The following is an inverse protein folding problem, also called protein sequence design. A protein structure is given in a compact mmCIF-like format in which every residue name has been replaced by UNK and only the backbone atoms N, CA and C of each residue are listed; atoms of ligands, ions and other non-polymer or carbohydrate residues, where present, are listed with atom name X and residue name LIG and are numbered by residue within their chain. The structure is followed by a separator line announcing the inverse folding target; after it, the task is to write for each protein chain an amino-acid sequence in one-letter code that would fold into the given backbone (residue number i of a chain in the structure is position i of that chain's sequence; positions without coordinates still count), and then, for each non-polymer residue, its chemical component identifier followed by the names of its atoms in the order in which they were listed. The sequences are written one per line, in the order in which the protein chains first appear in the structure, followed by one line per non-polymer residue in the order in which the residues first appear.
data_IF_782601463715
#
_entry.id   IF_782601463715
#
_cell.length_a   1.000
_cell.length_b   1.000
_cell.length_c   1.000
_cell.angle_alpha   90.00
_cell.angle_beta   90.00
_cell.angle_gamma   90.00
#
_symmetry.space_group_name_H-M   'P 1'
#
loop_
_entity.id
_entity.type
_entity.pdbx_description
1 polymer ?
#
# COMPACT_ATOMS: atom_id res chain seq x y z
N UNK A 1 -3.78 36.15 -7.45
CA UNK A 1 -5.15 35.04 -7.10
C UNK A 1 -5.57 34.18 -7.55
N UNK A 2 -4.54 32.90 -7.32
CA UNK A 2 -4.78 31.60 -7.75
C UNK A 2 -5.96 31.27 -7.37
N UNK A 3 -6.83 30.89 -8.52
CA UNK A 3 -8.01 29.97 -8.49
C UNK A 3 -7.75 28.65 -8.09
N UNK A 4 -8.04 28.64 -6.85
CA UNK A 4 -7.82 27.34 -5.94
C UNK A 4 -8.90 26.57 -6.40
N UNK A 5 -8.61 25.34 -7.42
CA UNK A 5 -9.48 24.72 -8.40
C UNK A 5 -9.99 23.79 -6.95
N UNK A 6 -11.35 23.79 -7.40
CA UNK A 6 -12.54 22.95 -6.12
C UNK A 6 -11.92 21.78 -6.37
N UNK A 7 -11.27 20.96 -5.84
CA UNK A 7 -11.03 19.24 -6.09
C UNK A 7 -12.12 19.42 -5.56
N UNK A 8 -12.91 18.47 -6.30
CA UNK A 8 -14.53 18.05 -6.36
C UNK A 8 -14.14 16.37 -5.19
N UNK A 9 -14.94 16.42 -4.22
CA UNK A 9 -14.49 14.76 -3.11
C UNK A 9 -14.71 13.82 -3.78
N UNK A 10 -15.52 13.24 -5.11
CA UNK A 10 -15.51 12.31 -5.44
C UNK A 10 -13.94 12.24 -6.48
N UNK A 11 -13.24 13.26 -7.12
CA UNK A 11 -12.21 13.10 -7.59
C UNK A 11 -11.06 12.27 -6.78
N UNK A 12 -10.85 13.04 -5.35
CA UNK A 12 -10.05 12.04 -4.07
C UNK A 12 -10.35 11.32 -4.01
N UNK A 13 -11.60 10.74 -4.03
CA UNK A 13 -11.66 9.27 -3.48
C UNK A 13 -11.53 8.17 -4.79
N UNK A 14 -12.01 8.87 -5.74
CA UNK A 14 -11.53 7.78 -7.54
C UNK A 14 -10.14 8.02 -7.35
N UNK A 15 -9.02 8.75 -7.40
CA UNK A 15 -7.44 8.81 -7.26
C UNK A 15 -7.11 8.35 -5.68
N UNK A 16 -7.61 8.25 -4.94
CA UNK A 16 -7.10 7.17 -3.88
C UNK A 16 -7.37 5.98 -4.10
N UNK A 17 -8.71 5.55 -4.42
CA UNK A 17 -8.82 4.51 -4.87
C UNK A 17 -7.79 3.06 -6.09
N UNK A 18 -7.69 4.45 -7.13
CA UNK A 18 -6.54 4.04 -8.36
C UNK A 18 -5.41 3.80 -7.30
N UNK A 19 -4.90 4.42 -6.92
CA UNK A 19 -4.07 4.06 -6.14
C UNK A 19 -3.46 2.91 -5.43
N UNK A 20 -4.81 3.05 -4.41
CA UNK A 20 -4.69 1.64 -3.66
C UNK A 20 -4.71 0.49 -4.37
N UNK A 21 -5.52 -0.07 -6.21
CA UNK A 21 -5.45 -0.59 -6.40
C UNK A 21 -4.10 -1.21 -7.20
N UNK A 22 -3.02 -0.38 -7.45
CA UNK A 22 -1.22 -0.36 -7.90
C UNK A 22 -0.95 -0.61 -6.49
N UNK A 23 -0.86 -0.07 -5.30
CA UNK A 23 0.11 -0.40 -3.98
C UNK A 23 -0.62 -1.02 -3.16
N UNK A 24 -1.59 -2.45 -3.00
CA UNK A 24 -1.89 -3.77 -2.51
C UNK A 24 -0.96 -4.69 -2.67
N UNK A 25 0.25 -4.51 -2.42
CA UNK A 25 1.83 -5.43 -2.36
C UNK A 25 1.26 -6.45 -1.59
N UNK A 26 1.14 -6.51 -0.41
CA UNK A 26 0.68 -7.34 0.65
C UNK A 26 -0.41 -8.76 0.51
N UNK A 27 -1.44 -8.31 -0.38
CA UNK A 27 -2.58 -8.73 -0.78
C UNK A 27 -2.18 -9.25 -2.16
N UNK A 28 -1.30 -9.17 -2.96
CA UNK A 28 -0.57 -9.88 -4.16
C UNK A 28 0.40 -10.61 -3.91
N UNK A 29 1.74 -10.85 -2.65
CA UNK A 29 2.51 -11.03 -2.56
C UNK A 29 2.46 -12.84 -3.02
N UNK A 30 1.75 -13.63 -3.23
CA UNK A 30 1.46 -15.04 -3.58
C UNK A 30 2.12 -15.42 -4.88
N UNK A 31 1.37 -13.85 -5.83
CA UNK A 31 1.84 -14.16 -7.33
C UNK A 31 3.69 -13.96 -7.36
N UNK A 32 4.21 -13.06 -6.72
CA UNK A 32 5.37 -12.48 -6.91
C UNK A 32 6.45 -13.15 -6.46
N UNK A 33 6.06 -14.67 -5.04
CA UNK A 33 6.67 -15.09 -4.42
C UNK A 33 7.50 -15.95 -5.10
N UNK A 34 7.14 -16.39 -5.89
CA UNK A 34 7.75 -17.59 -6.85
C UNK A 34 8.58 -17.43 -7.31
N UNK A 35 8.08 -16.32 -8.93
CA UNK A 35 9.24 -15.27 -9.71
C UNK A 35 9.98 -14.67 -9.13
N UNK A 36 10.10 -14.09 -8.18
CA UNK A 36 11.00 -13.92 -7.10
C UNK A 36 11.89 -14.72 -6.90
N UNK A 37 11.76 -16.05 -6.17
CA UNK A 37 12.64 -17.49 -6.08
C UNK A 37 13.51 -17.56 -7.27
N UNK A 38 12.72 -17.46 -8.31
CA UNK A 38 13.48 -18.00 -9.38
C UNK A 38 14.38 -17.24 -9.92
N UNK A 39 13.85 -15.97 -9.83
CA UNK A 39 15.14 -14.67 -10.64
C UNK A 39 16.33 -14.57 -9.53
N UNK A 40 15.97 -14.34 -8.15
CA UNK A 40 17.02 -14.27 -7.25
C UNK A 40 17.35 -14.79 -6.56
N UNK A 41 17.12 -17.05 -6.87
CA UNK A 41 18.25 -17.42 -5.77
C UNK A 41 17.43 -17.27 -4.86
N UNK A 42 16.52 -16.93 -4.21
CA UNK A 42 16.24 -16.91 -3.20
C UNK A 42 15.21 -18.67 -2.60
N UNK A 43 15.67 -18.64 -1.13
CA UNK A 43 14.98 -19.84 -0.42
C UNK A 43 13.43 -19.70 -0.64
N UNK A 44 12.89 -20.59 -0.24
CA UNK A 44 11.25 -20.10 0.14
C UNK A 44 11.20 -19.99 1.49
N UNK A 45 11.91 -19.86 2.30
CA UNK A 45 11.76 -19.26 3.58
C UNK A 45 12.49 -17.67 3.17
N UNK A 46 13.60 -17.36 2.48
CA UNK A 46 14.20 -16.42 2.35
C UNK A 46 13.24 -15.24 1.48
N UNK A 47 12.02 -16.27 0.58
CA UNK A 47 10.97 -15.02 0.17
C UNK A 47 9.98 -14.77 1.20
N UNK A 48 9.96 -15.87 2.23
CA UNK A 48 9.07 -15.35 3.01
C UNK A 48 9.58 -14.31 4.36
N UNK A 49 10.69 -14.50 3.87
CA UNK A 49 11.46 -12.89 4.95
C UNK A 49 11.44 -12.18 4.30
N UNK A 50 11.34 -12.08 2.87
CA UNK A 50 11.34 -10.51 2.13
C UNK A 50 9.41 -10.22 2.49
N UNK A 51 8.34 -10.90 2.67
CA UNK A 51 7.63 -10.20 3.13
C UNK A 51 7.56 -10.19 4.32
N UNK A 52 8.09 -10.67 5.67
CA UNK A 52 8.29 -10.05 6.42
C UNK A 52 8.54 -9.00 6.77
N UNK A 53 9.74 -8.43 5.98
CA UNK A 53 10.53 -7.56 6.11
C UNK A 53 9.61 -6.30 5.70
N UNK A 54 8.95 -6.63 4.54
CA UNK A 54 7.95 -5.48 3.93
C UNK A 54 6.96 -5.27 4.34
N UNK A 55 6.55 -6.48 5.24
CA UNK A 55 5.21 -5.95 6.08
C UNK A 55 5.67 -5.61 7.77
N UNK A 56 6.55 -5.79 7.78
CA UNK A 56 7.54 -5.08 9.49
C UNK A 56 7.55 -3.88 9.00
N UNK A 57 8.31 -3.24 8.28
CA UNK A 57 8.48 -1.60 7.54
C UNK A 57 7.07 -0.76 6.88
N UNK A 58 6.08 -1.59 6.66
CA UNK A 58 5.15 -0.81 6.69
C UNK A 58 4.05 -0.45 8.11
N UNK A 59 4.38 -1.62 8.58
CA UNK A 59 3.99 -1.15 10.09
C UNK A 59 4.64 0.26 10.79
N UNK A 60 6.07 -0.11 10.74
CA UNK A 60 6.91 1.26 11.07
C UNK A 60 6.45 2.13 10.20
N UNK A 61 6.32 2.48 9.09
CA UNK A 61 6.30 3.13 7.81
C UNK A 61 4.73 3.87 7.88
N UNK A 62 3.75 3.49 8.67
CA UNK A 62 2.84 3.56 9.19
C UNK A 62 2.88 4.88 9.85
N UNK A 63 3.87 4.86 11.24
CA UNK A 63 3.63 5.72 12.23
C UNK A 63 4.26 6.77 11.82
N UNK A 64 5.58 6.95 11.05
CA UNK A 64 6.43 7.40 10.75
C UNK A 64 5.64 8.38 9.62
N UNK A 65 4.71 7.76 8.50
CA UNK A 65 3.96 8.42 7.74
C UNK A 65 2.96 9.51 8.17
N UNK A 66 2.39 8.81 8.94
CA UNK A 66 1.33 9.49 10.14
C UNK A 66 2.12 10.81 10.74
N UNK A 67 2.87 10.92 11.30
CA UNK A 67 3.38 12.21 11.63
C UNK A 67 4.07 13.13 10.34
N UNK A 68 4.30 12.51 9.34
CA UNK A 68 4.52 13.04 8.32
C UNK A 68 3.60 14.08 7.80
N UNK A 69 2.24 13.12 7.39
CA UNK A 69 1.18 13.60 7.13
C UNK A 69 0.83 14.73 8.16
N UNK A 70 0.71 14.89 9.53
CA UNK A 70 0.40 15.65 10.75
C UNK A 70 0.69 16.71 10.18
N UNK A 71 2.06 16.74 10.35
CA UNK A 71 3.49 17.95 10.27
C UNK A 71 2.97 18.62 8.70
N UNK A 72 3.26 17.88 7.69
CA UNK A 72 3.40 18.45 6.36
C UNK A 72 2.01 18.40 5.50
N UNK A 73 1.15 17.37 5.89
CA UNK A 73 -0.07 17.44 4.77
C UNK A 73 -0.25 15.66 4.20
N UNK A 74 -1.55 15.42 3.77
CA UNK A 74 -0.94 14.29 3.60
C UNK A 74 -1.14 14.18 1.65
N UNK A 75 -0.58 15.50 1.41
CA UNK A 75 0.36 15.41 -0.59
C UNK A 75 1.42 15.01 -0.11
N UNK A 76 2.39 15.71 0.94
CA UNK A 76 3.51 15.56 1.13
C UNK A 76 4.34 14.12 1.72
N UNK A 77 3.31 13.20 2.36
CA UNK A 77 3.49 12.01 2.60
C UNK A 77 3.27 11.10 1.65
N UNK A 78 2.36 11.44 0.27
CA UNK A 78 2.04 10.34 -0.21
C UNK A 78 2.69 10.78 -1.56
N UNK A 79 3.55 11.84 -1.42
CA UNK A 79 4.64 12.15 -2.66
C UNK A 79 5.76 11.21 -2.55
N UNK A 80 6.27 11.55 -0.98
CA UNK A 80 7.39 10.41 -0.88
C UNK A 80 7.07 8.95 -0.42
N UNK A 81 5.40 8.54 -0.30
CA UNK A 81 5.54 7.19 -0.13
C UNK A 81 5.52 6.92 -1.71
N UNK A 82 5.08 7.39 -2.88
CA UNK A 82 5.49 7.30 -3.88
C UNK A 82 6.45 6.81 -4.73
N UNK A 83 7.38 8.19 -4.36
CA UNK A 83 9.32 8.30 -4.31
C UNK A 83 9.52 6.67 -4.03
N UNK A 84 9.28 6.32 -2.96
CA UNK A 84 9.47 5.20 -2.04
C UNK A 84 9.81 3.78 -3.10
N UNK A 85 8.15 3.63 -2.63
CA UNK A 85 7.64 2.54 -3.85
C UNK A 85 8.05 2.55 -5.00
N UNK A 86 7.96 3.45 -5.70
CA UNK A 86 8.55 3.03 -6.95
C UNK A 86 9.79 3.37 -7.27
N UNK A 87 10.35 4.16 -6.17
CA UNK A 87 12.02 4.08 -6.38
C UNK A 87 12.62 1.99 -6.19
N UNK A 88 11.77 1.19 -4.99
CA UNK A 88 11.83 -0.21 -4.72
C UNK A 88 11.49 -0.96 -6.25
N UNK A 89 10.74 -0.32 -6.85
CA UNK A 89 10.16 -1.46 -8.19
C UNK A 89 11.45 -1.26 -8.59
N UNK A 90 11.97 -0.12 -9.74
CA UNK A 90 13.16 0.17 -10.41
C UNK A 90 14.41 -0.58 -9.72
N UNK A 91 14.51 -0.22 -8.27
CA UNK A 91 15.87 -1.16 -8.25
C UNK A 91 15.90 -2.54 -7.75
N UNK A 92 14.71 -3.19 -7.34
CA UNK A 92 14.22 -4.63 -7.56
C UNK A 92 14.72 -5.02 -9.11
N UNK A 93 14.19 -4.33 -10.28
CA UNK A 93 14.38 -4.12 -11.40
C UNK A 93 15.76 -4.68 -11.89
N UNK A 94 16.32 -3.66 -11.44
CA UNK A 94 17.79 -3.12 -11.36
C UNK A 94 18.56 -3.66 -10.59
N UNK A 95 18.46 -5.09 -9.69
CA UNK A 95 19.45 -5.91 -9.16
C UNK A 95 20.05 -7.27 -9.83
N UNK A 96 21.16 -7.41 -9.85
CA UNK A 96 21.76 -8.48 -10.46
C UNK A 96 21.32 -9.75 -9.16
N UNK A 97 20.78 -10.99 -10.65
CA UNK A 97 20.31 -11.98 -9.93
C UNK A 97 21.02 -12.76 -9.34
N UNK A 98 22.40 -12.35 -8.63
CA UNK A 98 23.45 -12.75 -8.09
C UNK A 98 23.45 -12.35 -6.51
N UNK A 99 23.01 -11.08 -6.60
CA UNK A 99 22.69 -10.41 -4.97
C UNK A 99 21.46 -10.46 -4.42
N UNK A 100 20.82 -11.68 -4.86
CA UNK A 100 19.55 -12.14 -4.15
C UNK A 100 18.81 -11.43 -2.55
N UNK A 101 20.30 -11.70 -1.81
CA UNK A 101 20.26 -11.06 -0.42
C UNK A 101 20.09 -10.07 -0.03
N UNK A 102 20.45 -9.29 -1.50
CA UNK A 102 20.31 -7.59 -1.19
C UNK A 102 18.81 -7.23 -1.53
N UNK A 103 17.54 -8.03 -2.15
CA UNK A 103 16.49 -8.11 -2.30
C UNK A 103 15.72 -7.76 -1.28
N UNK A 104 16.09 -7.58 0.22
CA UNK A 104 15.44 -7.40 1.35
C UNK A 104 15.39 -6.08 1.53
N UNK A 105 16.93 -5.22 0.98
CA UNK A 105 17.51 -3.71 1.17
C UNK A 105 16.60 -2.95 0.33
N UNK A 106 16.79 -3.52 -0.45
CA UNK A 106 16.29 -2.95 -1.94
C UNK A 106 14.85 -3.14 -2.52
N UNK A 107 13.92 -3.61 -2.30
CA UNK A 107 12.84 -3.97 -2.07
C UNK A 107 11.66 -3.64 -1.48
N UNK A 108 12.10 -4.96 -0.54
CA UNK A 108 11.08 -4.88 0.95
C UNK A 108 11.05 -3.88 2.11
N UNK A 109 11.93 -2.94 1.85
CA UNK A 109 11.94 -1.70 2.75
C UNK A 109 11.51 -0.55 1.78
N UNK A 110 11.74 -0.61 1.11
CA UNK A 110 10.97 1.43 0.48
C UNK A 110 9.78 0.41 -0.34
N UNK A 111 9.47 -0.59 -0.37
CA UNK A 111 8.09 -0.70 -1.20
C UNK A 111 7.01 -1.12 0.60
N UNK A 112 7.61 -1.85 1.63
CA UNK A 112 6.97 -1.35 3.07
C UNK A 112 6.48 -0.13 3.16
N UNK A 113 7.73 0.97 3.19
CA UNK A 113 7.76 2.14 3.99
C UNK A 113 6.91 3.26 3.14
N UNK A 114 6.82 3.00 1.33
CA UNK A 114 6.13 3.77 0.63
C UNK A 114 4.82 3.40 0.51
N UNK A 115 3.94 1.53 0.96
CA UNK A 115 2.67 1.37 0.76
C UNK A 115 2.16 2.31 1.82
N UNK A 116 3.25 2.34 3.21
CA UNK A 116 2.82 2.72 4.77
C UNK A 116 2.55 4.36 4.63
N UNK A 117 3.08 4.91 3.76
CA UNK A 117 3.29 6.11 3.51
C UNK A 117 1.64 6.73 2.85
N UNK A 118 1.62 5.93 1.33
CA UNK A 118 0.70 6.42 0.44
C UNK A 118 -0.71 5.68 1.71
N UNK A 119 -0.83 4.72 1.96
CA UNK A 119 -2.62 4.00 2.53
C UNK A 119 -2.94 4.60 3.66
N UNK A 120 -2.50 5.75 4.70
CA UNK A 120 -2.90 6.14 5.95
C UNK A 120 -3.52 7.57 5.40
N UNK A 121 -2.32 7.96 4.59
CA UNK A 121 -2.61 9.06 3.94
C UNK A 121 -3.95 9.46 2.89
N UNK A 122 -4.24 8.54 2.20
CA UNK A 122 -5.29 8.46 1.33
C UNK A 122 -6.64 8.59 2.12
N UNK A 123 -6.47 7.34 3.09
CA UNK A 123 -7.41 6.86 4.50
C UNK A 123 -8.12 8.22 4.86
N UNK A 124 -7.32 9.24 5.55
CA UNK A 124 -7.38 10.29 6.37
C UNK A 124 -8.10 11.07 5.67
N UNK A 125 -7.33 11.29 3.89
CA UNK A 125 -7.74 12.63 3.26
C UNK A 125 -9.24 12.06 2.53
N UNK A 126 -9.84 11.06 2.56
CA UNK A 126 -10.85 10.69 2.10
C UNK A 126 -11.74 10.82 3.25
N UNK A 127 -11.43 10.06 4.56
CA UNK A 127 -12.16 10.72 5.39
C UNK A 127 -13.05 11.77 5.71
N UNK A 128 -12.01 12.81 5.85
CA UNK A 128 -12.05 13.93 5.95
C UNK A 128 -12.99 15.12 4.47
N UNK A 129 -12.76 14.66 3.45
CA UNK A 129 -13.83 15.10 2.40
C UNK A 129 -15.19 14.11 2.53
N UNK A 130 -15.55 13.12 3.39
CA UNK A 130 -16.65 12.13 3.71
C UNK A 130 -17.35 12.63 4.90
N UNK A 131 -17.15 13.63 5.78
CA UNK A 131 -17.25 13.82 6.70
C UNK A 131 -18.43 13.27 7.33
N UNK A 132 -19.75 13.39 6.91
CA UNK A 132 -21.15 12.33 6.78
C UNK A 132 -21.20 11.06 6.73
N UNK A 133 -19.97 10.27 5.28
CA UNK A 133 -20.37 9.22 5.15
C UNK A 133 -18.91 8.72 5.50
N UNK A 134 -18.43 8.75 6.26
CA UNK A 134 -17.06 7.96 6.81
C UNK A 134 -16.99 7.14 6.28
N UNK A 135 -17.78 5.31 6.42
CA UNK A 135 -17.68 4.35 6.31
C UNK A 135 -17.74 4.18 4.52
N UNK A 136 -18.59 4.88 4.17
CA UNK A 136 -18.63 4.72 2.21
C UNK A 136 -16.90 5.39 1.89
N UNK A 137 -16.43 6.36 2.09
CA UNK A 137 -14.90 6.54 2.11
C UNK A 137 -14.04 5.42 2.23
N UNK A 138 -14.08 4.87 3.72
CA UNK A 138 -13.59 3.49 4.26
C UNK A 138 -13.54 2.90 3.28
N UNK A 139 -14.83 2.09 2.87
CA UNK A 139 -15.27 1.09 1.93
C UNK A 139 -14.74 0.96 0.85
N UNK A 140 -14.81 1.80 0.05
CA UNK A 140 -14.31 1.77 -0.99
C UNK A 140 -12.53 2.15 -1.55
N UNK A 141 -11.98 2.55 -0.61
CA UNK A 141 -10.27 2.75 -0.43
C UNK A 141 -10.49 1.09 -0.09
N UNK A 142 -10.37 0.53 0.94
CA UNK A 142 -10.19 -0.71 1.78
C UNK A 142 -10.96 -1.81 0.49
N UNK A 143 -11.75 -1.21 -0.41
CA UNK A 143 -12.31 -2.41 -1.36
C UNK A 143 -11.20 -2.27 -2.26
N UNK A 144 -10.97 -1.25 -2.80
CA UNK A 144 -9.78 -0.89 -3.77
C UNK A 144 -8.36 -1.61 -3.00
N UNK A 145 -8.04 -1.81 -2.24
CA UNK A 145 -7.06 -2.73 -1.46
C UNK A 145 -7.33 -3.88 -1.72
N UNK A 146 -8.41 -4.84 -1.91
CA UNK A 146 -8.71 -5.73 -1.63
C UNK A 146 -9.09 -6.25 -3.08
N UNK A 147 -9.76 -5.09 -4.33
CA UNK A 147 -9.18 -5.73 -5.35
C UNK A 147 -7.61 -6.01 -6.21
N UNK A 148 -6.98 -4.98 -5.35
CA UNK A 148 -5.21 -4.94 -5.97
C UNK A 148 -4.88 -6.24 -5.98
N UNK A 149 -5.38 -6.76 -5.22
CA UNK A 149 -4.61 -8.50 -5.25
C UNK A 149 -4.81 -9.63 -6.73
N UNK A 150 -6.31 -9.46 -6.72
CA UNK A 150 -6.58 -9.95 -8.53
C UNK A 150 -6.08 -8.90 -9.47
N UNK A 151 -5.93 -7.44 -9.52
CA UNK A 151 -5.38 -6.56 -10.46
C UNK A 151 -3.53 -7.06 -10.75
N UNK A 152 -3.39 -6.80 -9.72
CA UNK A 152 -1.46 -7.30 -9.04
C UNK A 152 -1.83 -8.97 -9.80
N UNK A 153 -2.47 -9.85 -9.29
CA UNK A 153 -1.81 -11.32 -9.97
C UNK A 153 -2.70 -11.65 -11.75
N UNK A 154 -3.02 -10.39 -12.19
CA UNK A 154 -3.33 -10.59 -13.33
C UNK A 154 -2.59 -9.65 -14.02
N UNK A 155 -1.80 -8.75 -13.93
CA UNK A 155 -0.63 -8.26 -14.26
C UNK A 155 0.52 -8.71 -14.58
N UNK A 156 0.96 -9.08 -13.29
CA UNK A 156 2.12 -10.11 -13.12
C UNK A 156 2.34 -11.23 -13.73
N UNK A 157 1.27 -12.12 -13.94
CA UNK A 157 0.91 -13.21 -15.41
C UNK A 157 1.10 -12.73 -16.50
N UNK A 158 0.80 -12.13 -16.71
CA UNK A 158 0.53 -11.27 -18.38
C UNK A 158 1.89 -10.58 -18.41
N UNK A 159 2.80 -9.89 -17.73
CA UNK A 159 4.14 -9.48 -17.99
C UNK A 159 4.91 -10.37 -17.64
N UNK A 160 4.92 -12.03 -16.82
CA UNK A 160 5.64 -12.70 -17.59
C UNK A 160 5.83 -13.28 -18.29
N UNK A 161 4.20 -13.41 -19.04
CA UNK A 161 3.96 -14.27 -20.47
C UNK A 161 5.27 -13.22 -21.50
N UNK A 162 4.42 -12.09 -21.13
CA UNK A 162 4.90 -11.12 -22.61
C UNK A 162 6.96 -11.32 -22.51
N UNK A 163 7.15 -10.89 -21.35
CA UNK A 163 8.59 -10.48 -21.17
C UNK A 163 9.57 -11.76 -21.38
N UNK A 164 8.91 -13.27 -20.98
CA UNK A 164 9.67 -14.75 -21.53
C UNK A 164 10.47 -14.86 -20.16
N UNK A 165 10.31 -16.10 -20.20
CA UNK A 165 11.58 -17.13 -19.39
C UNK A 165 13.07 -16.03 -18.61
N UNK A 166 13.28 -15.44 -19.40
CA UNK A 166 14.69 -14.66 -19.40
C UNK A 166 14.79 -13.02 -18.15
N UNK A 167 13.68 -12.38 -18.14
CA UNK A 167 13.34 -11.17 -18.05
C UNK A 167 12.04 -10.78 -17.14
N UNK A 168 11.17 -12.19 -17.04
CA UNK A 168 9.95 -12.29 -16.36
C UNK A 168 9.81 -11.41 -15.43
N UNK A 169 10.26 -11.27 -14.51
CA UNK A 169 9.86 -10.40 -13.09
C UNK A 169 10.44 -9.17 -13.09
N UNK A 170 12.00 -8.96 -13.70
CA UNK A 170 12.22 -7.73 -13.67
C UNK A 170 11.97 -6.95 -14.78
N UNK A 171 11.23 -7.79 -15.88
CA UNK A 171 10.11 -7.13 -16.81
C UNK A 171 8.93 -6.26 -15.44
N UNK A 172 8.11 -7.15 -15.31
CA UNK A 172 7.18 -6.98 -14.45
C UNK A 172 7.09 -5.75 -13.49
N UNK A 173 8.63 -6.08 -12.60
CA UNK A 173 8.82 -4.27 -11.73
C UNK A 173 8.87 -2.88 -12.31
N UNK A 174 9.79 -3.26 -13.85
CA UNK A 174 9.67 -2.43 -14.98
C UNK A 174 8.56 -1.47 -15.42
N UNK A 175 7.41 -2.56 -15.56
CA UNK A 175 6.39 -2.48 -15.53
C UNK A 175 5.51 -1.91 -14.47
N UNK A 176 5.44 -2.19 -13.79
CA UNK A 176 4.49 -1.87 -12.10
C UNK A 176 5.49 -0.55 -11.75
N UNK A 177 6.83 -0.19 -11.86
CA UNK A 177 7.50 0.78 -11.54
C UNK A 177 6.79 2.46 -12.78
N UNK A 178 6.68 1.75 -13.49
CA UNK A 178 6.27 2.82 -15.21
C UNK A 178 4.76 3.52 -14.91
N UNK A 179 3.82 2.16 -14.85
CA UNK A 179 2.60 2.65 -14.26
C UNK A 179 2.39 2.85 -12.92
N UNK A 180 2.92 2.33 -11.87
CA UNK A 180 2.34 3.01 -10.80
C UNK A 180 3.13 4.30 -10.54
N UNK A 181 4.27 4.86 -11.03
CA UNK A 181 4.76 6.50 -10.77
C UNK A 181 3.47 7.43 -11.38
N UNK A 182 3.70 7.75 -12.58
CA UNK A 182 2.28 8.26 -13.15
C UNK A 182 0.91 8.04 -12.17
N UNK A 183 0.11 7.43 -12.01
CA UNK A 183 -0.78 6.93 -10.89
C UNK A 183 -0.77 7.73 -9.72
N UNK A 184 0.34 7.13 -8.95
CA UNK A 184 0.59 7.49 -7.73
C UNK A 184 0.99 9.41 -7.54
N UNK A 185 1.71 9.38 -8.54
CA UNK A 185 2.01 10.83 -8.88
C UNK A 185 0.93 12.08 -9.00
N UNK A 186 0.16 11.42 -9.73
CA UNK A 186 -0.87 12.38 -10.27
C UNK A 186 -2.01 12.24 -9.08
N UNK A 187 -2.57 11.13 -8.70
CA UNK A 187 -3.27 10.99 -7.50
C UNK A 187 -2.80 11.85 -6.36
N UNK A 188 -1.40 11.35 -6.12
CA UNK A 188 -0.88 12.22 -4.67
C UNK A 188 -1.10 13.89 -4.85
N UNK A 189 -0.86 14.15 -6.27
CA UNK A 189 -0.53 15.94 -6.39
C UNK A 189 -2.33 16.23 -6.32
N UNK A 190 -3.22 15.18 -6.08
CA UNK A 190 -4.75 15.69 -6.00
C UNK A 190 -5.29 15.52 -4.65
N UNK A 191 -4.13 14.71 -4.05
CA UNK A 191 -4.80 14.58 -2.41
C UNK A 191 -4.87 16.21 -1.75
N UNK A 192 -5.62 16.60 -1.20
CA UNK A 192 -5.62 17.97 -0.45
C UNK A 192 -6.72 17.54 0.86
N UNK A 193 -6.05 18.21 1.70
CA UNK A 193 -7.00 18.22 2.88
C UNK A 193 -7.73 19.17 2.89
N UNK A 194 -9.69 19.26 3.00
CA UNK A 194 -10.61 20.34 2.54
C UNK A 194 -10.26 21.33 3.08
N UNK A 195 -10.34 23.09 2.90
CA UNK A 195 -10.16 24.42 3.77
C UNK A 195 -10.73 24.28 4.81
N UNK A 196 -11.96 23.30 5.22
CA UNK A 196 -12.46 23.56 6.49
C UNK A 196 -11.58 22.83 7.70
N UNK A 197 -10.78 21.42 7.45
CA UNK A 197 -10.09 21.28 7.96
C UNK A 197 -8.83 21.88 8.79
N UNK A 198 -8.20 22.91 7.81
CA UNK A 198 -7.37 23.50 8.24
C UNK A 198 -7.63 24.91 8.89
N UNK A 199 -8.78 25.48 8.64
CA UNK A 199 -9.25 26.18 9.77
C UNK A 199 -9.26 25.85 11.38
N UNK A 200 -10.08 24.24 11.42
CA UNK A 200 -10.30 23.74 12.62
C UNK A 200 -9.18 23.70 13.60
N UNK A 201 -8.35 23.16 12.77
CA UNK A 201 -6.52 23.14 13.20
C UNK A 201 -5.87 24.33 13.93
N UNK A 202 -6.55 25.62 13.41
CA UNK A 202 -6.12 27.13 14.06
C UNK A 202 -7.01 27.48 14.44
N UNK A 203 -8.44 27.10 14.82
CA UNK A 203 -9.18 27.74 15.70
C UNK A 203 -9.76 26.38 16.78
N UNK A 204 -9.28 25.35 16.94
CA UNK A 204 -9.46 24.76 17.58
C UNK A 204 -10.51 24.87 19.36
N UNK A 205 -11.83 25.11 19.32
CA UNK A 205 -12.84 25.62 20.32
C UNK A 205 -13.54 23.64 20.34
N UNK A 206 -12.86 23.45 21.86
CA UNK A 206 -13.37 22.70 22.87
C UNK A 206 -14.31 21.56 22.80
N UNK A 207 -15.11 21.04 21.21
CA UNK A 207 -15.52 19.74 21.37
C UNK A 207 -14.92 17.86 20.62
N UNK A 208 -14.20 18.06 20.53
CA UNK A 208 -13.26 17.43 20.17
C UNK A 208 -12.17 16.62 21.26
N UNK A 209 -12.38 15.43 21.91
CA UNK A 209 -11.08 15.21 22.63
C UNK A 209 -10.09 14.82 21.83
N UNK A 210 -9.14 15.99 21.57
CA UNK A 210 -7.64 15.55 21.11
C UNK A 210 -6.45 15.16 21.83
N UNK A 211 -6.35 13.65 21.62
CA UNK A 211 -5.56 12.62 22.70
C UNK A 211 -4.18 12.77 21.69
N UNK A 212 -2.84 13.38 22.39
CA UNK A 212 -2.04 13.51 21.78
C UNK A 212 -1.82 11.54 21.74
N UNK A 213 -0.51 11.27 20.87
CA UNK A 213 -0.31 10.13 21.08
C UNK A 213 -0.22 9.42 22.14
N UNK A 214 1.19 10.04 23.06
CA UNK A 214 1.17 9.59 24.27
C UNK A 214 -0.30 9.29 25.60
N UNK A 215 -1.58 10.19 25.15
CA UNK A 215 -2.24 10.34 25.95
C UNK A 215 -3.55 8.96 25.20
N UNK A 216 -3.48 8.41 24.32
CA UNK A 216 -3.89 7.72 23.70
C UNK A 216 -3.40 6.14 24.09
N UNK A 217 -2.02 6.06 24.28
CA UNK A 217 -1.35 5.22 24.93
C UNK A 217 -1.67 4.32 26.07
N UNK A 218 -2.19 5.78 26.95
CA UNK A 218 -2.77 5.25 28.14
C UNK A 218 -4.37 4.93 28.02
N UNK A 219 -5.02 5.12 27.17
CA UNK A 219 -6.34 4.79 27.34
C UNK A 219 -6.43 3.19 27.02
N UNK A 220 -7.50 2.67 27.65
CA UNK A 220 -7.86 1.14 27.75
C UNK A 220 -8.56 0.75 26.24
N UNK A 221 -9.48 1.56 25.87
CA UNK A 221 -9.82 1.50 24.17
C UNK A 221 -8.64 1.07 23.34
N UNK A 222 -7.62 1.96 23.28
CA UNK A 222 -6.83 1.69 23.00
C UNK A 222 -6.24 0.13 22.26
N UNK A 223 -5.72 -0.01 23.92
CA UNK A 223 -4.73 -1.48 24.23
C UNK A 223 -5.91 -2.94 23.59
N UNK A 224 -7.03 -2.62 23.64
CA UNK A 224 -8.61 -3.41 23.31
C UNK A 224 -8.57 -3.48 22.16
N UNK A 225 -8.58 -2.60 21.41
CA UNK A 225 -8.64 -2.02 19.68
C UNK A 225 -6.97 -2.72 19.16
N UNK A 226 -6.19 -2.56 19.71
CA UNK A 226 -4.85 -2.59 19.40
C UNK A 226 -5.03 -4.61 19.72
N UNK A 227 -5.23 -5.28 20.25
CA UNK A 227 -5.48 -6.67 20.78
C UNK A 227 -6.17 -7.21 19.59
N UNK A 228 -7.39 -6.85 19.47
CA UNK A 228 -8.16 -7.52 18.68
C UNK A 228 -7.68 -7.11 17.00
N UNK A 229 -6.99 -6.27 16.79
CA UNK A 229 -6.22 -6.00 15.61
C UNK A 229 -5.56 -7.12 15.43
N UNK A 230 -4.48 -7.63 16.90
CA UNK A 230 -3.28 -8.13 16.59
C UNK A 230 -3.58 -9.52 16.64
N UNK A 231 -4.54 -10.07 16.90
CA UNK A 231 -5.23 -11.40 16.94
C UNK A 231 -6.00 -11.86 15.58
N UNK A 232 -6.59 -10.48 14.76
CA UNK A 232 -7.26 -10.79 13.99
C UNK A 232 -6.55 -10.88 12.27
N UNK A 233 -5.84 -9.90 12.27
CA UNK A 233 -4.97 -9.80 11.04
C UNK A 233 -3.30 -11.16 10.77
N UNK A 234 -2.91 -12.10 11.81
CA UNK A 234 -2.53 -12.66 11.57
C UNK A 234 -3.60 -14.06 10.77
N UNK A 235 -4.65 -13.91 11.04
CA UNK A 235 -5.30 -15.09 10.38
C UNK A 235 -5.20 -14.74 8.78
N UNK A 236 -6.09 -13.86 8.84
CA UNK A 236 -5.84 -12.83 7.33
C UNK A 236 -4.52 -13.06 6.44
N UNK A 237 -3.58 -12.46 6.69
CA UNK A 237 -1.86 -12.70 6.03
C UNK A 237 -2.03 -14.08 6.09
N UNK A 238 -1.85 -14.99 7.37
CA UNK A 238 -1.33 -16.65 6.82
C UNK A 238 -2.21 -17.30 5.84
N UNK A 239 -3.48 -16.86 5.55
CA UNK A 239 -4.32 -17.74 4.71
C UNK A 239 -4.44 -16.69 3.15
N UNK A 240 -3.54 -15.76 3.56
CA UNK A 240 -4.26 -15.03 1.87
C UNK A 240 -3.04 -15.78 0.63
N UNK A 241 -1.80 -15.94 1.09
CA UNK A 241 -0.79 -16.99 0.26
C UNK A 241 -1.21 -17.94 -0.21
N UNK A 242 -1.84 -18.81 1.05
CA UNK A 242 -2.14 -20.24 1.07
C UNK A 242 -3.34 -20.16 -0.07
N UNK A 243 -4.34 -19.62 0.50
CA UNK A 243 -5.93 -19.74 -0.63
C UNK A 243 -5.38 -19.35 -2.10
N UNK A 244 -4.55 -18.33 -2.78
CA UNK A 244 -4.33 -18.29 -3.95
C UNK A 244 -3.34 -20.20 -4.44
N UNK A 245 -2.83 -20.38 -3.59
CA UNK A 245 -1.98 -21.76 -3.93
C UNK A 245 -3.00 -23.08 -4.17
N UNK A 246 -4.12 -22.90 -3.05
CA UNK A 246 -4.88 -23.69 -3.62
C UNK A 246 -6.14 -23.85 -4.51
N UNK A 247 -6.51 -22.50 -4.47
CA UNK A 247 -7.36 -22.20 -5.86
C UNK A 247 -6.92 -22.67 -7.24
N UNK A 248 -5.18 -22.72 -7.09
CA UNK A 248 -4.79 -23.56 -8.30
C UNK A 248 -4.44 -25.05 -8.58
N UNK A 249 -4.75 -25.90 -7.08
CA UNK A 249 -4.26 -26.84 -7.14
C UNK A 249 -6.13 -27.74 -7.23
N UNK A 250 -7.05 -27.17 -7.10
CA UNK A 250 -8.42 -27.19 -6.67
C UNK A 250 -9.83 -27.17 -8.17
N UNK A 251 -8.57 -26.39 -9.15
CA UNK A 251 -9.17 -26.54 -10.32
C UNK A 251 -8.87 -27.89 -11.03
N UNK A 252 -9.79 -29.19 -11.34
CA UNK A 252 -9.51 -30.40 -11.69
C UNK A 252 -9.58 -29.31 -13.17
N UNK A 253 -8.62 -29.48 -14.11
CA UNK A 253 -8.95 -29.49 -15.46
C UNK A 253 -10.17 -30.81 -16.20
N UNK A 254 -11.34 -31.10 -15.74
CA UNK A 254 -12.21 -31.87 -16.30
C UNK A 254 -12.42 -31.04 -18.05
N UNK A 255 -11.39 -31.60 -18.54
CA UNK A 255 -11.06 -31.80 -20.07
C UNK A 255 -11.78 -33.05 -20.41
N UNK A 256 -13.04 -33.10 -20.50
CA UNK A 256 -13.81 -33.71 -21.68
C UNK A 256 -13.77 -33.40 -22.88
#
# INVERSE_FOLDING_TARGET
MHEMQKTRPWAILAAGAAIQVLTGLPAAWGVFQRPVMEEYGLSEQGAGYAFGVLIAFFGIGCVIGGFLQDKHGPRFAALWGTGLLCGGFFAAAALPAEKGSAFFGVFSIPAGLGTAFLYPSIQSCAQKWYKGRKGLATGVIGGAVGLSGAFLTVFVRTALRGFGPVQGIRGAFWALGAITLPVCLAGSLLLQDPPESRQNQQGSGKNEIDLSPWQMLKTKQYWLCAGAVCFSTPAVLLFSPITVSYTHLTLPTNSL
#
